data_IF_410596237715
#
_entry.id   IF_410596237715
#
_cell.length_a   1.000
_cell.length_b   1.000
_cell.length_c   1.000
_cell.angle_alpha   90.00
_cell.angle_beta   90.00
_cell.angle_gamma   90.00
#
_symmetry.space_group_name_H-M   'P 1'
#
loop_
_entity.id
_entity.type
_entity.pdbx_description
1 polymer ?
#
# COMPACT_ATOMS: atom_id res chain seq x y z
N UNK A 1 38.56 -3.23 -4.95
CA UNK A 1 38.20 -2.32 -5.70
C UNK A 1 36.48 -2.76 -5.71
N UNK A 2 35.80 -1.30 -5.92
CA UNK A 2 34.07 -1.76 -6.00
C UNK A 2 33.98 -1.93 -7.56
N UNK A 3 33.77 -3.38 -7.74
CA UNK A 3 33.02 -3.91 -8.70
C UNK A 3 32.30 -2.79 -9.42
N UNK A 4 32.38 -1.56 -10.32
CA UNK A 4 31.14 -0.55 -10.59
C UNK A 4 29.66 -1.24 -10.81
N UNK A 5 28.72 -1.03 -10.44
CA UNK A 5 27.44 -1.09 -11.08
C UNK A 5 27.39 -1.10 -12.40
N UNK A 6 27.17 -1.90 -12.78
CA UNK A 6 27.13 -2.34 -14.56
C UNK A 6 26.09 -1.20 -15.25
N UNK A 7 24.83 -1.29 -14.53
CA UNK A 7 24.02 -0.54 -14.64
C UNK A 7 23.24 0.23 -13.63
N UNK A 8 23.18 2.03 -13.43
CA UNK A 8 22.21 2.67 -12.97
C UNK A 8 21.07 2.03 -12.33
N UNK A 9 20.56 2.50 -11.13
CA UNK A 9 19.10 1.73 -10.26
C UNK A 9 18.14 2.36 -11.60
N UNK A 10 18.11 3.64 -12.10
CA UNK A 10 17.43 4.44 -13.03
C UNK A 10 17.15 3.60 -14.40
N UNK A 11 18.13 3.10 -14.85
CA UNK A 11 18.31 2.68 -15.97
C UNK A 11 17.24 0.66 -15.53
N UNK A 12 18.06 -0.13 -14.81
CA UNK A 12 17.37 -1.23 -14.29
C UNK A 12 15.51 -0.38 -14.28
N UNK A 13 15.43 0.64 -13.16
CA UNK A 13 13.80 0.75 -13.22
C UNK A 13 13.14 1.21 -14.72
N UNK A 14 13.95 1.61 -15.58
CA UNK A 14 13.32 1.96 -17.11
C UNK A 14 13.10 0.47 -18.11
N UNK A 15 14.17 -0.20 -17.83
CA UNK A 15 13.92 -1.31 -18.60
C UNK A 15 13.19 -2.67 -17.86
N UNK A 16 12.71 -2.57 -16.56
CA UNK A 16 11.89 -3.34 -15.62
C UNK A 16 10.11 -2.61 -16.51
N UNK A 17 10.27 -1.13 -16.35
CA UNK A 17 9.06 -0.52 -16.80
C UNK A 17 9.27 -1.00 -18.32
N UNK A 18 9.97 -1.02 -19.57
CA UNK A 18 9.49 -1.60 -21.04
C UNK A 18 8.98 -2.54 -21.03
N UNK A 19 9.68 -3.74 -19.67
CA UNK A 19 9.77 -5.29 -19.75
C UNK A 19 7.64 -4.84 -19.40
N UNK A 20 7.47 -3.99 -18.62
CA UNK A 20 5.75 -4.74 -18.00
C UNK A 20 5.09 -3.91 -19.15
N UNK A 21 5.38 -2.57 -19.96
CA UNK A 21 4.71 -2.44 -21.05
C UNK A 21 4.57 -3.43 -22.09
N UNK A 22 5.59 -3.79 -22.70
CA UNK A 22 5.82 -4.65 -23.82
C UNK A 22 4.60 -5.97 -23.62
N UNK A 23 5.11 -6.37 -22.15
CA UNK A 23 4.79 -7.63 -21.96
C UNK A 23 3.28 -8.07 -22.71
N UNK A 24 2.03 -7.40 -22.86
CA UNK A 24 0.84 -7.77 -23.50
C UNK A 24 0.93 -7.94 -25.18
N UNK A 25 2.44 -7.49 -25.91
CA UNK A 25 2.59 -7.97 -27.41
C UNK A 25 3.31 -9.09 -27.18
N UNK A 26 3.35 -9.57 -26.75
CA UNK A 26 4.70 -10.57 -26.80
C UNK A 26 3.82 -12.08 -26.39
N UNK A 27 3.73 -13.37 -26.84
CA UNK A 27 3.14 -14.32 -26.77
C UNK A 27 3.46 -15.72 -25.42
N UNK A 28 4.71 -14.84 -25.15
CA UNK A 28 5.49 -15.17 -23.82
C UNK A 28 6.04 -14.07 -23.22
N UNK A 29 6.01 -14.17 -21.42
CA UNK A 29 6.99 -13.49 -20.83
C UNK A 29 8.46 -13.71 -21.36
N UNK A 30 8.91 -14.73 -21.55
CA UNK A 30 10.31 -15.12 -21.85
C UNK A 30 10.81 -14.37 -23.16
N UNK A 31 9.78 -14.33 -24.16
CA UNK A 31 10.06 -13.69 -25.36
C UNK A 31 10.54 -12.32 -25.14
N UNK A 32 9.14 -11.66 -24.63
CA UNK A 32 9.11 -10.19 -23.93
C UNK A 32 10.30 -9.78 -23.37
N UNK A 33 10.92 -10.78 -22.65
CA UNK A 33 12.34 -10.21 -21.64
C UNK A 33 13.22 -10.61 -22.88
N UNK A 34 13.80 -11.52 -23.54
CA UNK A 34 14.33 -11.65 -24.53
C UNK A 34 14.53 -10.47 -25.46
N UNK A 35 13.52 -9.83 -26.42
CA UNK A 35 13.34 -8.75 -27.06
C UNK A 35 13.64 -7.68 -26.24
N UNK A 36 13.04 -7.54 -25.04
CA UNK A 36 13.40 -5.88 -24.12
C UNK A 36 15.01 -6.37 -23.90
N UNK A 37 15.60 -7.21 -23.47
CA UNK A 37 17.27 -7.38 -23.26
C UNK A 37 17.74 -7.14 -24.54
N UNK A 38 17.48 -7.26 -25.47
CA UNK A 38 18.52 -7.56 -27.02
C UNK A 38 18.76 -5.89 -27.11
N UNK A 39 18.37 -4.74 -27.53
CA UNK A 39 18.56 -3.54 -27.91
C UNK A 39 19.52 -2.79 -26.71
N UNK A 40 18.77 -2.79 -25.67
CA UNK A 40 19.79 -1.99 -24.84
C UNK A 40 21.53 -3.10 -24.18
N UNK A 41 21.44 -4.57 -25.22
CA UNK A 41 22.52 -5.34 -24.47
C UNK A 41 22.68 -6.12 -23.15
N UNK A 42 21.29 -6.05 -22.50
CA UNK A 42 21.34 -6.43 -21.37
C UNK A 42 21.03 -8.23 -21.18
N UNK A 43 21.83 -8.32 -20.28
CA UNK A 43 21.51 -10.54 -19.89
C UNK A 43 20.12 -10.66 -19.75
N UNK A 44 19.01 -11.55 -20.72
CA UNK A 44 17.81 -11.77 -20.17
C UNK A 44 17.42 -12.29 -18.78
N UNK A 45 18.35 -12.74 -17.95
CA UNK A 45 18.58 -13.44 -16.86
C UNK A 45 18.73 -12.01 -15.51
N UNK A 46 19.43 -11.02 -16.40
CA UNK A 46 19.29 -9.73 -15.11
C UNK A 46 18.70 -9.08 -15.34
N UNK A 47 17.63 -8.95 -16.78
CA UNK A 47 16.64 -8.73 -16.35
C UNK A 47 15.47 -9.13 -15.52
N UNK A 48 15.36 -10.28 -15.99
CA UNK A 48 14.68 -11.02 -14.63
C UNK A 48 14.58 -11.09 -13.51
N UNK A 49 15.57 -11.17 -12.95
CA UNK A 49 16.16 -10.86 -11.68
C UNK A 49 15.80 -9.37 -11.36
N UNK A 50 15.75 -8.16 -11.75
CA UNK A 50 15.37 -6.97 -11.70
C UNK A 50 13.95 -6.82 -11.50
N UNK A 51 13.01 -7.55 -12.71
CA UNK A 51 11.71 -7.85 -12.10
C UNK A 51 11.37 -8.43 -11.28
N UNK A 52 12.10 -9.21 -10.35
CA UNK A 52 11.47 -10.00 -9.16
C UNK A 52 11.80 -9.47 -8.31
N UNK A 53 13.03 -8.71 -8.80
CA UNK A 53 13.20 -7.90 -6.95
C UNK A 53 12.06 -6.61 -7.06
N UNK A 54 11.83 -6.15 -8.32
CA UNK A 54 10.60 -4.71 -8.73
C UNK A 54 9.55 -5.40 -7.64
N UNK A 55 8.93 -7.03 -8.18
CA UNK A 55 7.51 -7.64 -7.81
C UNK A 55 7.69 -7.76 -6.42
N UNK A 56 8.93 -8.03 -5.58
CA UNK A 56 9.19 -8.29 -4.27
C UNK A 56 9.25 -7.31 -3.43
N UNK A 57 9.78 -5.61 -4.03
CA UNK A 57 9.37 -5.06 -3.28
C UNK A 57 8.31 -4.18 -3.34
N UNK A 58 7.10 -3.96 -4.65
CA UNK A 58 6.18 -3.61 -4.29
C UNK A 58 4.86 -4.23 -3.51
N UNK A 59 5.39 -5.93 -3.54
CA UNK A 59 4.14 -6.46 -2.64
C UNK A 59 4.77 -6.16 -1.06
N UNK A 60 5.73 -5.89 -0.86
CA UNK A 60 6.56 -5.53 0.64
C UNK A 60 5.71 -4.18 1.06
N UNK A 61 5.63 -3.31 0.20
CA UNK A 61 5.60 -1.79 0.31
C UNK A 61 3.65 -2.07 0.80
N UNK A 62 3.19 -2.96 -0.44
CA UNK A 62 1.45 -2.75 -0.09
C UNK A 62 1.27 -3.66 0.65
N UNK A 63 2.19 -4.85 1.63
CA UNK A 63 2.12 -5.47 2.84
C UNK A 63 1.87 -4.67 4.20
N UNK A 64 2.77 -3.89 4.20
CA UNK A 64 3.09 -2.62 5.21
C UNK A 64 1.97 -1.83 5.05
N UNK A 65 2.09 -1.12 3.76
CA UNK A 65 0.38 -0.10 3.59
C UNK A 65 -0.70 -0.87 4.30
N UNK A 66 -0.82 -1.87 3.85
CA UNK A 66 -1.92 -2.49 4.29
C UNK A 66 -2.28 -2.94 6.11
N UNK A 67 -0.77 -3.40 6.52
CA UNK A 67 -0.71 -3.08 8.39
C UNK A 67 -1.05 -2.24 8.87
N UNK A 68 -0.37 -1.18 8.49
CA UNK A 68 -0.43 0.62 8.70
C UNK A 68 -2.12 0.67 9.11
N UNK A 69 -2.81 0.75 7.51
CA UNK A 69 -4.07 0.66 7.62
C UNK A 69 -5.26 -0.22 8.68
N UNK A 70 -5.01 -1.27 8.64
CA UNK A 70 -5.21 -1.87 9.52
C UNK A 70 -5.40 -1.76 11.36
N UNK A 71 -3.83 -0.87 11.35
CA UNK A 71 -3.79 -0.44 12.59
C UNK A 71 -4.59 0.67 12.88
N UNK A 72 -4.77 1.63 12.02
CA UNK A 72 -5.01 2.74 12.16
C UNK A 72 -6.92 2.49 11.99
N UNK A 73 -7.27 2.20 11.47
CA UNK A 73 -8.75 1.10 11.49
C UNK A 73 -9.40 0.79 12.73
N UNK A 74 -8.33 -0.13 13.73
CA UNK A 74 -8.48 -0.43 15.12
C UNK A 74 -8.37 0.58 15.71
N UNK A 75 -7.35 1.76 16.00
CA UNK A 75 -7.41 2.70 16.52
C UNK A 75 -8.86 3.55 16.69
N UNK A 76 -9.07 3.68 15.46
CA UNK A 76 -9.93 4.42 15.05
C UNK A 76 -11.44 4.12 15.72
N UNK A 77 -11.56 3.34 15.38
CA UNK A 77 -12.78 2.04 15.87
C UNK A 77 -12.62 1.90 17.52
N UNK A 78 -11.43 2.06 18.37
CA UNK A 78 -11.70 1.88 19.66
C UNK A 78 -12.06 3.20 20.06
N UNK A 79 -11.35 4.31 19.27
CA UNK A 79 -11.65 5.75 20.23
C UNK A 79 -13.33 6.21 19.71
N UNK A 80 -14.10 5.25 18.31
CA UNK A 80 -15.49 5.53 18.06
C UNK A 80 -16.08 5.13 19.27
N UNK A 81 -16.15 4.18 19.39
CA UNK A 81 -16.64 3.36 20.66
C UNK A 81 -16.62 4.18 21.98
N UNK A 82 -15.22 4.39 22.18
CA UNK A 82 -15.26 5.27 23.89
C UNK A 82 -16.16 6.45 23.74
N UNK A 83 -15.82 7.41 22.41
CA UNK A 83 -16.58 8.79 22.19
C UNK A 83 -18.24 8.32 22.10
N UNK A 84 -18.59 7.46 21.83
CA UNK A 84 -19.68 7.06 21.66
C UNK A 84 -20.45 6.41 23.31
N UNK A 85 -19.77 5.95 23.77
CA UNK A 85 -20.16 5.57 25.37
C UNK A 85 -20.30 7.03 25.97
N UNK A 86 -18.96 8.11 25.96
CA UNK A 86 -19.19 9.52 26.33
C UNK A 86 -20.48 9.95 26.20
N UNK A 87 -20.94 10.23 24.86
CA UNK A 87 -21.89 10.59 24.48
C UNK A 87 -23.36 9.83 24.78
N UNK A 88 -23.53 9.11 25.22
CA UNK A 88 -24.65 8.22 25.82
C UNK A 88 -24.88 8.72 27.32
N UNK A 89 -23.31 8.86 28.17
CA UNK A 89 -23.83 9.44 29.75
C UNK A 89 -24.10 10.51 29.22
N UNK A 90 -23.44 11.46 28.77
CA UNK A 90 -24.18 12.88 28.77
C UNK A 90 -25.28 13.35 28.33
N UNK A 91 -25.53 12.24 27.14
CA UNK A 91 -27.48 12.34 26.70
C UNK A 91 -27.98 11.85 27.07
N UNK A 92 -28.07 10.96 28.32
CA UNK A 92 -28.70 10.23 29.92
C UNK A 92 -28.51 11.36 31.05
N UNK A 93 -27.36 11.90 31.26
CA UNK A 93 -27.23 13.24 31.91
C UNK A 93 -28.19 14.49 31.78
N UNK A 94 -28.12 14.90 30.63
CA UNK A 94 -28.96 15.81 29.94
C UNK A 94 -30.14 15.72 30.02
N UNK A 95 -30.66 14.77 29.91
CA UNK A 95 -32.39 13.90 30.12
C UNK A 95 -32.83 13.72 31.48
N UNK A 96 -31.75 13.47 32.16
CA UNK A 96 -32.47 13.41 34.16
C UNK A 96 -32.25 14.89 34.06
N UNK A 97 -31.18 15.87 33.54
CA UNK A 97 -31.74 17.52 34.35
C UNK A 97 -32.87 17.90 34.01
N UNK A 98 -33.03 17.91 32.42
CA UNK A 98 -34.20 18.48 31.37
C UNK A 98 -35.58 17.72 32.86
N UNK A 99 -35.95 16.94 32.73
CA UNK A 99 -36.84 16.14 33.64
C UNK A 99 -36.40 16.80 35.20
N UNK A 100 -35.90 16.93 35.96
CA UNK A 100 -35.61 17.85 36.80
C UNK A 100 -36.03 19.46 37.39
N UNK A 101 -35.93 19.62 35.76
CA UNK A 101 -36.54 21.13 35.53
C UNK A 101 -38.22 21.56 34.66
N UNK A 102 -38.53 20.27 34.64
CA UNK A 102 -40.20 20.70 34.53
C UNK A 102 -40.98 21.26 35.34
N UNK A 103 -41.34 22.42 35.48
CA UNK A 103 -42.11 22.91 36.63
C UNK A 103 -43.92 22.49 37.12
N UNK A 104 -44.09 20.83 35.97
CA UNK A 104 -45.37 20.87 35.70
C UNK A 104 -45.26 19.44 36.70
N UNK A 105 -44.57 19.35 37.32
CA UNK A 105 -44.00 18.31 38.36
C UNK A 105 -44.36 18.41 39.85
N UNK A 106 -44.93 19.89 40.50
CA UNK A 106 -45.27 19.94 41.51
C UNK A 106 -46.69 19.41 42.28
#
# INVERSE_FOLDING_TARGET
>A
MAKGTRYTPEFKAKAVRLLAESRSSYSSETNAISAVAKDPGIAPESLRRWRDQSDATVAEETRQSAEDAMAELRRLRAENAELRRANEILTTASAFFAAGLDPTRR
#
